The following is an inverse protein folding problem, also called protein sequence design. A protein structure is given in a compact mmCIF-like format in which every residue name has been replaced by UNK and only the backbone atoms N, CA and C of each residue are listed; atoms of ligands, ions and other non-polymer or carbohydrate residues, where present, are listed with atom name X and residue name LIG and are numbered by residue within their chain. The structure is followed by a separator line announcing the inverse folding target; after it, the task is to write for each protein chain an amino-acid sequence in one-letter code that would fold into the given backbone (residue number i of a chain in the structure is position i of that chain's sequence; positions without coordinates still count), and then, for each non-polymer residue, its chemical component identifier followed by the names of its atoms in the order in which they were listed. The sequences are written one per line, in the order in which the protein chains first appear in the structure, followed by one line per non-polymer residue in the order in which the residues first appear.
data_IF_299213012706
#
_entry.id   IF_299213012706
#
_cell.length_a   1.000
_cell.length_b   1.000
_cell.length_c   1.000
_cell.angle_alpha   90.00
_cell.angle_beta   90.00
_cell.angle_gamma   90.00
#
_symmetry.space_group_name_H-M   'P 1'
#
loop_
_entity.id
_entity.type
_entity.pdbx_description
1 polymer ?
#
# COMPACT_ATOMS: atom_id res chain seq x y z
N UNK A 1 -29.33 -3.11 -20.60
CA UNK A 1 -28.78 -2.75 -20.50
C UNK A 1 -28.26 -2.84 -20.19
N UNK A 2 -28.71 -2.87 -20.39
CA UNK A 2 -28.35 -2.68 -20.05
C UNK A 2 -27.88 -2.76 -19.39
N UNK A 3 -27.96 -2.89 -19.55
CA UNK A 3 -27.69 -2.79 -19.85
C UNK A 3 -27.15 -2.36 -18.52
N UNK A 4 -27.11 -2.07 -18.76
CA UNK A 4 -26.96 -1.91 -18.46
C UNK A 4 -27.01 -2.25 -17.01
N UNK A 5 -26.91 -2.80 -16.86
CA UNK A 5 -26.11 -2.33 -16.12
C UNK A 5 -26.21 -2.52 -16.17
N UNK A 6 -26.24 -2.97 -16.11
CA UNK A 6 -25.01 -2.60 -15.87
C UNK A 6 -25.33 -1.82 -15.12
N UNK A 7 -25.59 -2.53 -16.16
CA UNK A 7 -25.01 -1.58 -15.83
C UNK A 7 -25.39 -1.40 -15.09
N UNK A 8 -25.68 -0.67 -15.77
CA UNK A 8 -26.22 0.36 -15.20
C UNK A 8 -26.44 -0.78 -13.86
N UNK A 9 -27.14 -0.54 -13.47
CA UNK A 9 -27.76 -1.24 -12.88
C UNK A 9 -27.36 -2.32 -12.48
N UNK A 10 -26.32 -2.84 -13.16
CA UNK A 10 -25.18 -3.60 -12.24
C UNK A 10 -24.15 -3.20 -11.00
N UNK A 11 -23.85 -3.96 -10.46
CA UNK A 11 -23.16 -3.55 -9.35
C UNK A 11 -21.59 -3.56 -10.09
N UNK A 12 -20.94 -2.52 -9.78
CA UNK A 12 -19.75 -2.49 -10.09
C UNK A 12 -18.82 -3.60 -9.68
N UNK A 13 -17.64 -3.93 -10.28
CA UNK A 13 -16.50 -4.87 -9.59
C UNK A 13 -15.99 -3.86 -8.33
N UNK A 14 -15.83 -5.01 -7.66
CA UNK A 14 -14.97 -4.16 -6.49
C UNK A 14 -13.80 -4.25 -6.37
N UNK A 15 -13.26 -2.93 -6.54
CA UNK A 15 -11.38 -2.86 -6.27
C UNK A 15 -10.93 -3.71 -5.49
N UNK A 16 -10.25 -4.12 -5.28
CA UNK A 16 -9.19 -5.12 -4.85
C UNK A 16 -8.75 -4.22 -3.64
N UNK A 17 -8.78 -5.35 -2.45
CA UNK A 17 -7.78 -4.12 -1.39
C UNK A 17 -6.91 -3.47 -1.71
N UNK A 18 -6.50 -2.38 -1.40
CA UNK A 18 -5.19 -1.69 -1.62
C UNK A 18 -4.90 -1.33 0.02
N UNK A 19 -4.08 -3.01 0.33
CA UNK A 19 -3.52 -2.22 1.65
C UNK A 19 -2.23 -1.90 1.68
N UNK A 20 -1.46 -1.02 0.75
CA UNK A 20 -0.33 -0.36 0.32
C UNK A 20 -1.02 0.98 1.01
N UNK A 21 -1.99 1.34 0.44
CA UNK A 21 -2.72 2.49 0.66
C UNK A 21 -3.22 3.04 2.65
N UNK A 22 -3.50 1.91 2.93
CA UNK A 22 -3.85 1.97 4.52
C UNK A 22 -2.28 2.38 5.10
N UNK A 23 -1.26 1.38 4.58
CA UNK A 23 0.18 1.51 5.35
C UNK A 23 1.04 2.97 5.08
N UNK A 24 0.31 3.62 3.77
CA UNK A 24 1.15 5.08 3.67
C UNK A 24 1.35 5.97 5.11
N UNK A 25 2.74 6.30 5.07
CA UNK A 25 3.31 6.69 6.36
C UNK A 25 3.28 6.11 7.25
N UNK A 26 2.93 4.74 7.65
CA UNK A 26 3.32 3.88 8.77
C UNK A 26 4.63 3.63 8.53
N UNK A 27 5.10 2.97 10.26
CA UNK A 27 5.98 2.67 9.98
C UNK A 27 5.94 1.01 9.17
N UNK A 28 7.12 0.06 8.77
CA UNK A 28 6.86 -1.11 8.36
C UNK A 28 8.14 -1.25 8.34
N UNK A 29 8.65 -2.90 8.43
CA UNK A 29 9.94 -3.46 8.08
C UNK A 29 9.70 -4.15 7.51
N UNK A 30 10.90 -3.88 6.35
CA UNK A 30 10.84 -4.69 4.44
C UNK A 30 12.29 -5.86 5.45
N UNK A 31 11.77 -6.66 4.94
CA UNK A 31 12.58 -7.95 4.76
C UNK A 31 12.68 -8.74 3.73
N UNK A 32 14.03 -8.96 3.34
CA UNK A 32 14.26 -9.32 1.60
C UNK A 32 15.11 -10.52 2.21
N UNK A 33 15.22 -11.85 1.11
CA UNK A 33 15.86 -12.67 1.13
C UNK A 33 17.16 -12.39 1.30
N UNK A 34 18.19 -12.60 1.91
CA UNK A 34 19.48 -12.02 1.94
C UNK A 34 20.05 -10.67 2.11
N UNK A 35 19.28 -10.00 3.15
CA UNK A 35 19.35 -8.63 3.01
C UNK A 35 19.06 -8.03 4.44
N UNK A 36 19.72 -7.43 5.39
CA UNK A 36 19.26 -7.26 6.57
C UNK A 36 18.13 -6.39 6.43
N UNK A 37 17.50 -6.30 7.44
CA UNK A 37 15.77 -5.88 7.48
C UNK A 37 15.50 -4.23 7.65
N UNK A 38 14.76 -3.73 7.12
CA UNK A 38 15.00 -2.27 6.67
C UNK A 38 13.90 -1.69 7.34
N UNK A 39 13.97 -0.95 8.60
CA UNK A 39 12.77 -0.09 9.14
C UNK A 39 12.39 1.27 8.64
N UNK A 40 11.62 1.72 8.32
CA UNK A 40 11.36 2.78 8.42
C UNK A 40 10.04 3.14 7.56
N UNK A 41 9.07 4.30 6.84
CA UNK A 41 7.94 4.64 6.84
C UNK A 41 7.46 3.95 5.55
N UNK A 42 6.60 3.48 5.04
CA UNK A 42 6.11 3.91 3.55
C UNK A 42 5.43 4.50 3.38
N UNK A 43 6.45 5.56 2.59
CA UNK A 43 5.99 6.67 1.99
C UNK A 43 5.68 7.14 0.73
N UNK A 44 5.65 5.74 0.15
CA UNK A 44 5.44 6.02 -1.57
C UNK A 44 5.36 4.24 -2.03
N UNK A 45 4.50 4.01 -3.45
CA UNK A 45 4.74 2.80 -2.98
C UNK A 45 4.13 2.66 -4.87
N UNK A 46 4.46 1.90 -5.78
CA UNK A 46 3.79 1.69 -7.24
C UNK A 46 3.52 0.03 -7.30
N UNK A 47 2.57 0.12 -8.52
CA UNK A 47 2.92 -1.22 -8.76
C UNK A 47 3.94 -2.27 -8.52
N UNK A 48 5.35 -1.52 -8.54
CA UNK A 48 6.34 -2.53 -9.05
C UNK A 48 7.40 -2.33 -7.64
N UNK A 49 6.64 -1.42 -6.90
CA UNK A 49 7.97 -1.00 -5.89
C UNK A 49 7.69 -0.20 -4.68
N UNK A 50 8.05 -0.04 -4.01
CA UNK A 50 7.67 0.49 -2.09
C UNK A 50 8.96 1.42 -2.32
N UNK A 51 8.62 2.57 -1.95
CA UNK A 51 9.54 3.57 -1.56
C UNK A 51 9.66 3.64 0.33
N UNK A 52 10.35 3.66 1.07
CA UNK A 52 11.17 3.51 2.40
C UNK A 52 11.62 4.37 2.68
N UNK A 53 11.29 5.38 3.43
CA UNK A 53 11.89 6.31 4.46
C UNK A 53 12.25 5.95 5.71
N UNK A 54 13.92 5.62 5.98
CA UNK A 54 14.07 5.10 6.92
C UNK A 54 14.27 6.35 8.30
N UNK A 55 14.91 6.16 8.80
CA UNK A 55 15.15 6.95 10.34
C UNK A 55 15.78 8.05 10.30
N UNK A 56 16.84 7.98 9.16
CA UNK A 56 17.73 9.26 8.97
C UNK A 56 17.24 9.72 7.76
N UNK A 57 16.24 9.54 7.41
CA UNK A 57 15.53 10.66 6.29
C UNK A 57 15.97 9.94 4.79
N UNK A 58 16.51 8.95 4.95
CA UNK A 58 16.79 8.73 3.33
C UNK A 58 15.86 7.77 2.53
N UNK A 59 15.82 7.85 1.78
CA UNK A 59 14.73 7.02 0.58
C UNK A 59 15.37 5.82 0.40
N UNK A 60 14.58 4.68 -0.05
CA UNK A 60 15.55 3.34 -0.48
C UNK A 60 13.90 2.98 -1.29
N UNK A 61 14.40 2.60 -2.44
CA UNK A 61 13.48 2.20 -3.34
C UNK A 61 13.92 0.67 -3.26
N UNK A 62 11.91 -0.07 -2.99
CA UNK A 62 12.45 -1.52 -3.41
C UNK A 62 11.56 -2.25 -4.09
N UNK A 63 12.26 -2.97 -5.06
CA UNK A 63 11.56 -3.95 -6.14
C UNK A 63 10.70 -4.75 -5.11
N UNK A 64 9.31 -4.64 -5.48
CA UNK A 64 8.57 -5.80 -4.82
C UNK A 64 8.75 -7.03 -6.09
N UNK A 65 9.45 -8.17 -5.16
CA UNK A 65 9.90 -10.01 -6.11
C UNK A 65 9.32 -11.03 -4.66
N UNK A 66 9.76 -12.02 -5.24
CA UNK A 66 9.30 -13.24 -5.01
C UNK A 66 10.60 -13.31 -3.23
N UNK A 67 9.53 -13.59 -1.98
CA UNK A 67 10.10 -13.43 -0.95
C UNK A 67 10.46 -12.46 0.10
N UNK A 68 9.86 -11.50 -0.43
CA UNK A 68 9.76 -9.61 0.18
C UNK A 68 8.61 -10.00 1.29
N UNK A 69 9.19 -9.44 2.68
CA UNK A 69 7.95 -9.48 3.62
C UNK A 69 7.82 -8.38 4.18
N UNK A 70 6.42 -7.82 4.29
CA UNK A 70 6.49 -6.51 5.24
C UNK A 70 6.06 -6.66 6.67
N UNK A 71 6.51 -6.99 7.69
CA UNK A 71 5.50 -6.62 8.91
C UNK A 71 5.47 -5.38 9.01
N UNK A 72 3.98 -5.43 9.40
CA UNK A 72 3.21 -4.13 9.77
C UNK A 72 3.41 -4.04 11.17
N UNK A 73 3.01 -2.40 11.79
CA UNK A 73 2.61 -2.03 12.82
C UNK A 73 1.45 -2.86 13.77
N UNK A 74 1.23 -3.26 14.42
CA UNK A 74 0.03 -3.63 15.07
C UNK A 74 -1.05 -3.40 15.01
N UNK A 75 -1.50 -2.10 15.42
CA UNK A 75 -2.83 -1.15 14.81
C UNK A 75 -2.85 -0.62 13.45
N UNK A 76 -2.15 -1.90 12.76
CA UNK A 76 -2.20 -1.21 11.06
C UNK A 76 -3.95 -0.98 10.59
N UNK A 77 -4.42 -1.64 11.13
CA UNK A 77 -5.88 -2.51 11.06
C UNK A 77 -7.19 -1.05 11.07
N UNK A 78 -6.66 -0.56 12.18
CA UNK A 78 -6.74 0.72 12.86
C UNK A 78 -6.67 1.90 11.96
N UNK A 79 -5.66 1.97 11.42
CA UNK A 79 -5.81 3.11 10.18
C UNK A 79 -7.32 3.12 9.34
N UNK A 80 -8.04 3.84 8.96
CA UNK A 80 -9.24 4.23 7.87
C UNK A 80 -8.45 3.79 6.43
N UNK A 81 -8.98 2.97 5.62
CA UNK A 81 -8.64 3.16 4.28
C UNK A 81 -8.62 5.11 3.35
N UNK A 82 -8.04 5.14 2.68
CA UNK A 82 -7.91 6.84 1.92
C UNK A 82 -9.12 6.96 1.57
N UNK A 83 -9.69 8.11 1.98
CA UNK A 83 -10.86 8.60 1.36
C UNK A 83 -10.84 8.35 -0.37
N UNK A 84 -11.67 7.81 -0.28
CA UNK A 84 -11.52 7.98 -2.20
C UNK A 84 -10.50 8.49 -2.94
N UNK A 85 -10.25 8.77 -2.12
CA UNK A 85 -9.85 9.54 -2.15
C UNK A 85 -9.46 10.20 -1.91
N UNK A 86 -10.02 10.05 -1.56
CA UNK A 86 -9.58 10.57 -0.83
C UNK A 86 -9.50 11.00 -1.88
N UNK A 87 -9.28 11.03 -1.71
CA UNK A 87 -9.25 11.48 -1.58
C UNK A 87 -8.39 12.30 -2.09
N UNK A 88 -8.22 11.77 -1.91
CA UNK A 88 -8.05 12.53 -2.52
C UNK A 88 -8.09 13.06 -2.74
N UNK A 89 -7.79 13.27 -2.60
CA UNK A 89 -8.03 13.97 -2.88
C UNK A 89 -7.35 15.10 -3.01
N UNK A 90 -7.57 14.80 -3.30
CA UNK A 90 -7.37 15.88 -3.60
C UNK A 90 -6.97 16.49 -3.73
#
# INVERSE_FOLDING_TARGET
GMTAEDQAGAPRPKRPPDFLARLHRQRVTVRIPGHPAMHGALTGYTQYELLITDDRGRDHLVWKGPGLVLDLPEDWRRTPPPAGGDEVTP
#
